data_IF_503754006563
#
_entry.id   IF_503754006563
#
_cell.length_a   1.000
_cell.length_b   1.000
_cell.length_c   1.000
_cell.angle_alpha   90.00
_cell.angle_beta   90.00
_cell.angle_gamma   90.00
#
_symmetry.space_group_name_H-M   'P 1'
#
loop_
_entity.id
_entity.type
_entity.pdbx_description
1 polymer ?
#
# COMPACT_ATOMS: atom_id res chain seq x y z
N UNK A 1 -14.37 0.85 19.39
CA UNK A 1 -14.61 -0.29 17.97
C UNK A 1 -16.03 0.31 17.97
N UNK A 2 -14.91 0.29 15.91
CA UNK A 2 -16.64 0.16 15.21
C UNK A 2 -16.55 -0.83 14.84
N UNK A 3 -17.72 -1.27 15.08
CA UNK A 3 -17.83 -3.34 15.05
C UNK A 3 -17.97 -3.58 13.39
N UNK A 4 -18.13 -2.59 12.12
CA UNK A 4 -18.66 -2.85 10.99
C UNK A 4 -17.64 -2.59 9.81
N UNK A 5 -16.14 -2.64 9.97
CA UNK A 5 -15.38 -2.27 9.11
C UNK A 5 -14.87 -3.97 8.27
N UNK A 6 -14.41 -3.49 6.88
CA UNK A 6 -14.22 -4.74 6.28
C UNK A 6 -12.73 -4.92 6.59
N UNK A 7 -12.08 -5.28 7.38
CA UNK A 7 -11.01 -5.52 7.97
C UNK A 7 -10.38 -6.87 6.64
N UNK A 8 -9.27 -7.43 6.69
CA UNK A 8 -8.66 -8.28 6.05
C UNK A 8 -7.26 -8.38 6.93
N UNK A 9 -6.72 -9.93 6.62
CA UNK A 9 -5.78 -10.28 6.93
C UNK A 9 -4.47 -9.51 6.24
N UNK A 10 -3.88 -8.59 6.14
CA UNK A 10 -2.61 -8.51 5.37
C UNK A 10 -1.07 -9.03 5.96
N UNK A 11 -0.95 -9.63 5.45
CA UNK A 11 0.75 -10.50 6.43
C UNK A 11 1.79 -9.73 5.56
N UNK A 12 2.02 -9.27 4.25
CA UNK A 12 3.20 -8.35 4.17
C UNK A 12 2.79 -7.54 3.13
N UNK A 13 4.09 -6.64 2.88
CA UNK A 13 3.94 -5.75 1.20
C UNK A 13 5.27 -6.49 0.57
N UNK A 14 5.25 -6.69 -0.56
CA UNK A 14 6.37 -6.81 -1.52
C UNK A 14 6.22 -5.71 -2.62
N UNK A 15 8.10 -5.49 -2.52
CA UNK A 15 8.59 -4.79 -3.59
C UNK A 15 9.49 -5.24 -4.89
N UNK A 16 9.16 -5.34 -5.95
CA UNK A 16 9.98 -6.23 -6.97
C UNK A 16 9.67 -7.40 -6.75
N UNK A 17 8.61 -8.20 -6.26
CA UNK A 17 8.62 -9.65 -5.39
C UNK A 17 9.19 -9.95 -4.05
N UNK A 18 10.25 -9.02 -3.97
CA UNK A 18 10.76 -9.24 -2.66
C UNK A 18 9.57 -8.41 -1.09
N UNK A 19 9.47 -9.69 -0.25
CA UNK A 19 8.77 -8.97 1.15
C UNK A 19 9.64 -8.34 1.40
N UNK A 20 9.01 -6.98 2.12
CA UNK A 20 9.35 -5.86 2.85
C UNK A 20 10.48 -6.62 4.53
N UNK A 21 11.42 -5.84 4.19
CA UNK A 21 12.27 -6.35 5.61
C UNK A 21 11.78 -4.99 6.83
N UNK A 22 11.71 -5.58 7.96
CA UNK A 22 11.61 -4.78 9.17
C UNK A 22 10.20 -4.54 9.52
N UNK A 23 9.58 -4.93 9.01
CA UNK A 23 8.04 -4.86 9.25
C UNK A 23 7.85 -5.59 10.91
N UNK A 24 7.87 -5.50 11.57
CA UNK A 24 7.84 -6.55 13.25
C UNK A 24 6.32 -7.60 12.87
N UNK A 25 6.66 -8.77 12.99
CA UNK A 25 5.51 -9.60 13.05
C UNK A 25 3.95 -8.86 14.19
N UNK A 26 2.91 -9.47 13.48
CA UNK A 26 1.94 -8.86 14.39
C UNK A 26 1.47 -7.29 13.90
N UNK A 27 2.08 -6.24 13.34
CA UNK A 27 2.59 -4.92 12.88
C UNK A 27 0.98 -4.86 12.20
N UNK A 28 -0.01 -5.37 11.54
CA UNK A 28 -1.41 -6.09 10.89
C UNK A 28 -2.15 -6.24 11.48
N UNK A 29 -1.88 -6.82 12.85
CA UNK A 29 -3.10 -7.86 13.68
C UNK A 29 -4.02 -6.94 13.94
N UNK A 30 -5.31 -6.99 14.42
CA UNK A 30 -5.98 -6.37 14.64
C UNK A 30 -6.01 -6.99 16.56
N UNK A 31 -5.80 -5.79 17.49
CA UNK A 31 -5.79 -5.85 18.92
C UNK A 31 -7.03 -5.82 19.33
N UNK A 32 -7.22 -6.47 20.44
CA UNK A 32 -8.57 -6.66 21.51
C UNK A 32 -9.10 -5.41 22.21
N UNK A 33 -7.96 -4.37 21.74
CA UNK A 33 -9.04 -2.79 22.25
C UNK A 33 -9.34 -2.26 20.78
N UNK A 34 -9.46 -2.87 19.66
CA UNK A 34 -9.82 -1.93 18.56
C UNK A 34 -8.56 -1.08 17.38
N UNK A 35 -7.59 -0.99 18.52
CA UNK A 35 -6.29 -0.62 17.59
C UNK A 35 -5.65 -1.54 16.29
N UNK A 36 -5.34 -1.29 15.53
CA UNK A 36 -4.15 -2.37 14.85
C UNK A 36 -5.49 -2.75 13.50
N UNK A 37 -5.10 -3.55 13.07
CA UNK A 37 -5.49 -4.15 11.91
C UNK A 37 -5.38 -3.38 10.35
N UNK A 38 -5.93 -4.05 9.51
CA UNK A 38 -5.98 -3.75 8.15
C UNK A 38 -7.31 -3.53 7.76
N UNK A 39 -7.82 -2.67 7.51
CA UNK A 39 -9.15 -2.51 6.84
C UNK A 39 -9.65 -1.87 5.43
N UNK A 40 -10.93 -2.30 4.21
CA UNK A 40 -10.45 -1.42 3.29
C UNK A 40 -11.93 -0.28 3.21
N UNK A 41 -10.85 0.43 2.28
CA UNK A 41 -12.23 1.78 2.27
C UNK A 41 -12.49 2.20 0.82
N UNK A 42 -13.88 1.94 0.06
CA UNK A 42 -13.85 2.47 -0.85
C UNK A 42 -13.99 4.11 -1.30
N UNK A 43 -14.23 4.44 0.52
CA UNK A 43 -14.52 6.27 0.40
C UNK A 43 -13.26 6.56 0.62
N UNK A 44 -11.91 6.34 0.78
CA UNK A 44 -10.59 7.04 1.07
C UNK A 44 -9.90 6.65 0.15
N UNK A 45 -9.70 7.20 -0.32
CA UNK A 45 -8.92 7.39 -1.95
C UNK A 45 -6.95 6.80 -1.95
N UNK A 46 -6.63 7.74 -0.77
CA UNK A 46 -5.03 6.98 -0.52
C UNK A 46 -5.19 5.82 1.00
N UNK A 47 -3.84 5.30 0.65
CA UNK A 47 -3.39 4.10 1.78
C UNK A 47 -2.67 4.53 2.97
N UNK A 48 -3.50 4.33 3.74
CA UNK A 48 -2.44 5.01 5.42
C UNK A 48 -2.01 3.15 6.00
N UNK A 49 -1.08 3.47 5.86
CA UNK A 49 -0.40 2.13 6.41
C UNK A 49 0.32 2.57 7.63
N UNK A 50 0.09 1.35 8.65
CA UNK A 50 1.03 1.52 10.40
C UNK A 50 2.63 2.19 9.91
N UNK A 51 2.80 2.94 10.58
CA UNK A 51 3.87 3.69 10.47
C UNK A 51 5.54 3.07 10.48
N UNK A 52 5.56 1.95 10.90
CA UNK A 52 6.35 0.55 10.37
C UNK A 52 6.45 0.57 9.04
N UNK A 53 5.41 -0.22 8.87
CA UNK A 53 5.13 -0.95 7.19
C UNK A 53 5.43 0.15 6.47
N UNK A 54 4.98 1.50 6.53
CA UNK A 54 5.41 2.76 5.77
C UNK A 54 6.54 2.98 5.68
N UNK A 55 7.33 2.86 6.77
CA UNK A 55 8.64 2.98 6.78
C UNK A 55 9.42 2.32 5.80
N UNK A 56 8.90 0.54 6.02
CA UNK A 56 10.25 -0.26 5.21
C UNK A 56 9.56 0.09 3.71
N UNK A 57 8.00 0.37 3.37
CA UNK A 57 7.87 0.63 2.31
C UNK A 57 8.73 1.93 1.51
N UNK A 58 8.64 2.71 1.77
CA UNK A 58 9.49 3.73 1.59
C UNK A 58 10.87 3.61 1.43
N UNK A 59 11.61 3.30 2.37
CA UNK A 59 12.84 3.23 1.96
C UNK A 59 13.08 1.98 1.15
N UNK A 60 12.32 0.36 0.80
CA UNK A 60 12.63 -0.15 -0.48
C UNK A 60 12.36 0.63 -1.58
N UNK A 61 11.22 1.70 -1.70
CA UNK A 61 10.89 2.30 -3.15
C UNK A 61 11.84 3.29 -3.10
N UNK A 62 12.35 3.82 -2.49
CA UNK A 62 13.48 5.15 -1.99
C UNK A 62 15.09 4.02 -2.82
N UNK A 63 15.35 2.90 -2.20
CA UNK A 63 16.28 2.20 -2.53
C UNK A 63 16.12 1.67 -4.31
N UNK A 64 15.00 1.44 -4.17
CA UNK A 64 14.90 0.81 -5.90
C UNK A 64 14.78 1.85 -7.23
N UNK A 65 14.07 3.17 -6.72
CA UNK A 65 13.97 3.92 -7.46
C UNK A 65 15.60 4.98 -7.71
N UNK A 66 15.90 4.64 -6.22
CA UNK A 66 17.56 5.53 -6.36
C UNK A 66 18.17 4.71 -7.15
N UNK A 67 18.35 3.54 -7.38
CA UNK A 67 19.29 2.94 -8.07
C UNK A 67 18.94 3.13 -9.53
N UNK A 68 18.24 3.67 -10.04
CA UNK A 68 18.00 4.75 -11.26
C UNK A 68 18.72 6.15 -11.38
N UNK A 69 19.39 6.19 -10.46
CA UNK A 69 19.57 7.73 -10.48
C UNK A 69 18.64 8.61 -9.90
N UNK A 70 17.55 8.23 -9.35
CA UNK A 70 16.58 9.57 -9.52
C UNK A 70 16.42 9.40 -7.65
N UNK A 71 16.41 10.57 -6.87
CA UNK A 71 16.27 11.43 -5.83
C UNK A 71 15.01 11.54 -5.29
N UNK A 72 14.72 11.87 -4.39
CA UNK A 72 13.44 12.41 -3.69
C UNK A 72 13.30 13.74 -3.64
N UNK A 73 12.23 14.37 -3.33
CA UNK A 73 12.45 16.53 -3.99
C UNK A 73 12.75 16.43 -2.19
N UNK A 74 11.83 16.02 -1.09
CA UNK A 74 11.83 16.13 0.86
C UNK A 74 12.44 14.89 1.29
N UNK A 75 13.82 14.46 1.32
CA UNK A 75 14.15 13.14 1.46
C UNK A 75 14.11 13.11 2.71
N UNK A 76 13.86 14.52 3.78
CA UNK A 76 14.04 14.49 5.11
C UNK A 76 12.11 14.30 5.51
N UNK A 77 11.26 14.89 4.75
CA UNK A 77 9.96 14.29 4.71
C UNK A 77 9.71 12.83 4.65
N UNK A 78 9.46 12.52 6.29
CA UNK A 78 9.05 10.63 6.33
C UNK A 78 7.71 10.55 6.03
N UNK A 79 6.96 11.94 5.78
CA UNK A 79 5.34 11.53 5.63
C UNK A 79 4.96 11.48 3.97
N UNK A 80 5.50 12.08 3.63
CA UNK A 80 5.45 11.81 1.89
C UNK A 80 6.23 11.94 0.93
N UNK A 81 6.48 10.78 0.05
CA UNK A 81 7.20 10.21 -0.70
C UNK A 81 6.72 10.94 -1.73
N UNK A 82 7.87 11.84 -2.75
CA UNK A 82 7.96 12.66 -3.65
C UNK A 82 8.87 12.67 -4.41
N UNK A 83 9.21 12.55 -5.50
CA UNK A 83 10.18 12.72 -6.94
C UNK A 83 9.75 13.88 -7.93
N UNK A 84 10.92 15.00 -8.55
CA UNK A 84 10.75 15.31 -9.44
C UNK A 84 9.85 14.91 -10.95
N UNK A 85 8.92 15.38 -11.59
CA UNK A 85 8.80 14.95 -12.43
C UNK A 85 9.22 14.23 -13.48
N UNK A 86 10.48 15.40 -14.11
CA UNK A 86 11.17 15.13 -14.77
C UNK A 86 12.23 14.17 -15.08
N UNK A 87 12.30 13.81 -13.71
CA UNK A 87 13.40 12.96 -13.24
C UNK A 87 12.72 11.43 -12.84
N UNK A 88 11.44 11.60 -12.61
CA UNK A 88 10.54 10.17 -12.64
C UNK A 88 10.12 9.69 -14.07
N UNK A 89 10.39 10.52 -15.56
CA UNK A 89 9.32 10.13 -16.31
C UNK A 89 10.23 9.06 -17.14
N UNK A 90 11.77 9.06 -16.54
CA UNK A 90 12.00 7.56 -17.19
C UNK A 90 12.46 6.49 -16.15
N UNK A 91 11.20 6.40 -15.34
CA UNK A 91 11.66 5.01 -13.82
C UNK A 91 11.06 4.18 -14.54
N UNK A 92 11.44 2.93 -14.29
CA UNK A 92 10.54 1.68 -14.20
C UNK A 92 9.81 1.85 -12.54
N UNK A 93 8.79 2.07 -12.88
CA UNK A 93 8.57 1.63 -11.26
C UNK A 93 8.54 0.67 -10.60
N UNK A 94 8.82 0.11 -9.43
CA UNK A 94 9.07 -0.58 -8.27
C UNK A 94 7.73 -1.43 -8.64
N UNK A 95 7.23 -3.16 -8.86
CA UNK A 95 6.38 -3.46 -8.86
C UNK A 95 5.68 -3.77 -7.35
N UNK A 96 4.62 -3.46 -7.32
CA UNK A 96 4.18 -3.38 -5.71
C UNK A 96 2.95 -4.19 -5.69
N UNK A 97 2.94 -4.71 -4.19
CA UNK A 97 2.40 -6.51 -4.11
C UNK A 97 1.66 -6.31 -3.01
N UNK A 98 0.60 -6.29 -2.77
CA UNK A 98 -0.15 -6.63 -1.01
C UNK A 98 -0.39 -8.37 -1.07
N UNK A 99 0.39 -8.79 0.05
CA UNK A 99 -0.07 -10.52 0.18
C UNK A 99 -0.78 -10.46 1.58
N UNK A 100 -1.77 -11.60 1.41
CA UNK A 100 -2.64 -11.37 2.28
C UNK A 100 -3.06 -12.73 2.61
N UNK A 101 -3.08 -13.20 3.87
CA UNK A 101 -4.02 -14.19 4.24
C UNK A 101 -4.52 -14.96 3.49
N UNK A 102 -4.54 -16.11 2.90
CA UNK A 102 -5.27 -17.00 2.39
C UNK A 102 -4.24 -18.05 1.34
N UNK A 103 -5.37 -18.40 0.38
CA UNK A 103 -4.23 -19.53 -0.61
C UNK A 103 -4.36 -18.47 -1.96
N UNK A 104 -3.50 -18.56 -2.43
CA UNK A 104 -2.86 -17.29 -3.51
C UNK A 104 -3.23 -16.31 -3.11
N UNK A 105 -3.80 -15.39 -2.07
CA UNK A 105 -4.29 -14.23 -1.93
C UNK A 105 -3.13 -13.08 -2.10
N UNK A 106 -2.58 -12.86 -3.11
CA UNK A 106 -1.32 -11.67 -3.90
C UNK A 106 -2.24 -10.96 -4.63
N UNK A 107 -2.15 -9.68 -4.23
CA UNK A 107 -2.81 -8.50 -5.21
C UNK A 107 -1.67 -7.78 -5.61
N UNK A 108 -1.58 -7.71 -6.85
CA UNK A 108 -0.70 -6.62 -7.70
C UNK A 108 -1.17 -5.38 -7.94
N UNK A 109 -0.16 -4.44 -7.19
CA UNK A 109 -1.22 -2.90 -7.59
C UNK A 109 -0.18 -2.28 -8.88
N UNK A 110 -1.11 -1.56 -9.47
CA UNK A 110 -0.74 -0.95 -10.73
C UNK A 110 -0.25 0.11 -10.70
N UNK A 111 1.20 0.52 -11.12
CA UNK A 111 1.84 1.89 -10.68
C UNK A 111 1.23 3.14 -10.77
N UNK A 112 0.13 3.42 -11.57
CA UNK A 112 -0.70 4.69 -11.74
C UNK A 112 -1.30 4.72 -10.42
N UNK A 113 -1.89 3.62 -9.40
CA UNK A 113 -2.65 3.94 -8.40
C UNK A 113 -1.66 3.81 -6.78
N UNK A 114 -0.34 4.00 -6.79
CA UNK A 114 0.42 3.89 -6.05
C UNK A 114 1.15 5.41 -6.17
N UNK A 115 1.31 5.97 -7.49
CA UNK A 115 2.42 7.08 -7.96
C UNK A 115 1.05 7.96 -8.46
N UNK A 116 0.83 9.02 -8.37
CA UNK A 116 0.01 10.28 -8.70
C UNK A 116 0.65 11.61 -8.90
N UNK A 117 0.20 12.00 -9.89
CA UNK A 117 1.12 13.13 -10.36
C UNK A 117 0.51 14.58 -9.55
N UNK A 118 1.19 15.17 -9.23
CA UNK A 118 0.50 16.64 -8.28
C UNK A 118 1.63 18.19 -9.05
N UNK A 119 1.22 18.74 -9.72
CA UNK A 119 2.41 19.92 -9.80
C UNK A 119 3.16 19.88 -10.64
N UNK A 120 4.58 19.84 -10.21
CA UNK A 120 5.50 19.74 -10.53
C UNK A 120 6.55 18.21 -10.12
N UNK A 121 5.90 17.08 -9.45
CA UNK A 121 6.03 15.90 -8.58
C UNK A 121 5.35 15.45 -9.14
N UNK A 122 5.84 13.89 -8.83
CA UNK A 122 5.22 12.40 -8.56
C UNK A 122 5.05 11.76 -7.26
N UNK A 123 3.74 11.69 -6.79
CA UNK A 123 3.78 11.70 -4.92
C UNK A 123 3.34 9.90 -4.62
N UNK A 124 3.81 9.37 -3.54
CA UNK A 124 3.35 8.11 -3.49
C UNK A 124 1.93 8.40 -2.83
N UNK A 125 1.09 7.68 -3.49
CA UNK A 125 -0.68 7.42 -2.25
C UNK A 125 -0.91 6.92 -1.28
N UNK A 126 0.59 6.37 -0.76
CA UNK A 126 0.19 5.72 0.39
C UNK A 126 1.11 6.77 1.47
N UNK A 127 0.31 6.67 2.82
CA UNK A 127 0.57 7.61 3.67
C UNK A 127 1.23 6.71 5.03
N UNK A 128 1.70 7.23 5.80
CA UNK A 128 1.99 6.60 7.04
C UNK A 128 0.67 7.64 8.46
N UNK A 129 -0.24 6.48 9.27
CA UNK A 129 -0.54 6.48 10.05
C UNK A 129 -0.40 5.60 11.52
N UNK A 130 -1.12 5.90 12.78
CA UNK A 130 -1.13 5.16 14.31
C UNK A 130 -2.31 4.78 14.38
N UNK A 131 -2.15 3.47 14.75
CA UNK A 131 -3.22 2.53 14.95
C UNK A 131 -3.99 2.21 14.56
N UNK A 132 -3.22 1.55 13.27
CA UNK A 132 -4.07 0.79 12.25
C UNK A 132 -3.71 1.19 11.17
N UNK A 133 -4.08 0.19 9.86
CA UNK A 133 -4.03 0.33 8.60
C UNK A 133 -5.28 0.78 7.57
N UNK A 134 -5.26 1.27 6.61
CA UNK A 134 -6.55 2.16 5.35
C UNK A 134 -5.90 1.26 4.35
N UNK A 135 -6.47 0.58 3.51
CA UNK A 135 -6.28 -0.13 2.15
C UNK A 135 -7.10 1.08 1.05
N UNK A 136 -7.13 2.09 0.78
CA UNK A 136 -7.71 3.21 -0.11
C UNK A 136 -8.02 2.73 -1.21
N UNK A 137 -9.26 3.31 -1.53
CA UNK A 137 -9.72 2.55 -3.02
C UNK A 137 -8.77 3.30 -4.29
N UNK A 138 -7.62 3.94 -4.29
CA UNK A 138 -6.49 4.37 -5.18
C UNK A 138 -6.08 2.66 -5.50
N UNK A 139 -5.52 2.28 -4.32
CA UNK A 139 -4.45 0.45 -4.62
C UNK A 139 -5.84 -0.29 -5.51
N UNK A 140 -7.15 -0.28 -4.92
CA UNK A 140 -7.56 -1.25 -5.70
C UNK A 140 -8.64 -0.47 -6.96
N UNK A 141 -8.20 -0.02 -7.24
CA UNK A 141 -8.29 0.44 -8.87
C UNK A 141 -7.98 -0.17 -9.80
N UNK A 142 -8.88 -1.04 -10.36
CA UNK A 142 -9.21 -2.02 -11.90
C UNK A 142 -8.86 -3.37 -11.34
N UNK A 143 -8.86 -3.56 -9.89
CA UNK A 143 -9.64 -5.08 -9.35
C UNK A 143 -10.94 -4.88 -9.42
N UNK A 144 -11.49 -6.32 -9.42
CA UNK A 144 -12.66 -6.62 -8.72
C UNK A 144 -12.88 -7.00 -7.76
N UNK A 145 -13.60 -6.27 -6.61
CA UNK A 145 -13.65 -6.78 -5.23
C UNK A 145 -14.66 -7.38 -5.12
N UNK A 146 -14.88 -8.55 -4.41
CA UNK A 146 -16.02 -9.34 -3.99
C UNK A 146 -15.99 -9.37 -2.61
N UNK A 147 -17.37 -9.00 -2.18
CA UNK A 147 -17.33 -8.83 -0.42
C UNK A 147 -18.25 -9.73 -0.27
N UNK A 148 -18.20 -11.23 0.73
CA UNK A 148 -18.94 -12.23 1.11
C UNK A 148 -18.93 -12.43 2.36
N UNK A 149 -19.61 -11.51 2.44
CA UNK A 149 -19.87 -10.71 4.77
C UNK A 149 -20.73 -11.83 5.58
N UNK A 150 -21.43 -13.01 4.51
CA UNK A 150 -21.76 -14.14 5.53
C UNK A 150 -20.89 -14.91 5.54
N UNK A 151 -19.92 -15.43 4.08
CA UNK A 151 -18.89 -16.65 4.36
C UNK A 151 -17.67 -15.45 5.23
N UNK A 152 -17.73 -14.35 5.34
CA UNK A 152 -15.96 -13.55 5.90
C UNK A 152 -15.30 -13.60 4.85
N UNK A 153 -15.48 -13.77 3.92
CA UNK A 153 -14.47 -13.58 2.71
C UNK A 153 -14.24 -12.37 1.45
N UNK A 154 -12.84 -12.33 1.30
CA UNK A 154 -12.89 -11.42 0.19
C UNK A 154 -12.44 -11.64 -1.22
N UNK A 155 -12.78 -11.88 -2.22
CA UNK A 155 -12.53 -12.09 -3.56
C UNK A 155 -12.03 -10.70 -4.10
N UNK A 156 -10.52 -11.19 -4.74
CA UNK A 156 -10.28 -10.24 -5.51
C UNK A 156 -9.59 -10.87 -7.03
N UNK A 157 -9.91 -10.43 -8.23
CA UNK A 157 -9.27 -10.55 -9.21
C UNK A 157 -8.86 -9.96 -9.99
N UNK A 158 -8.27 -9.75 -11.10
CA UNK A 158 -8.48 -9.35 -12.26
C UNK A 158 -9.20 -8.99 -13.09
N UNK A 159 -9.62 -7.64 -13.75
CA UNK A 159 -10.87 -8.03 -14.45
C UNK A 159 -10.52 -8.49 -16.21
N UNK A 160 -11.48 -9.53 -16.28
CA UNK A 160 -11.16 -10.09 -17.52
C UNK A 160 -11.33 -8.99 -18.85
N UNK A 161 -10.49 -8.55 -19.89
CA UNK A 161 -10.63 -7.96 -21.06
C UNK A 161 -12.08 -7.95 -21.84
#
# INVERSE_FOLDING_TARGET
MQPDLYYVGLSSIQVDGHDLDGIPAGTFDLQADGSGGVFLSSTWPATYLEETAYSALRRALVSSIGSQGVTPVDADDLRQLCYRRWSFSGVTVPALTLVFDGVNATMEVKPENYFFKDGLKVCLTVLPSKGGSVLGSLLQTGTNMIFDIGGGLLTFETPMP
#
